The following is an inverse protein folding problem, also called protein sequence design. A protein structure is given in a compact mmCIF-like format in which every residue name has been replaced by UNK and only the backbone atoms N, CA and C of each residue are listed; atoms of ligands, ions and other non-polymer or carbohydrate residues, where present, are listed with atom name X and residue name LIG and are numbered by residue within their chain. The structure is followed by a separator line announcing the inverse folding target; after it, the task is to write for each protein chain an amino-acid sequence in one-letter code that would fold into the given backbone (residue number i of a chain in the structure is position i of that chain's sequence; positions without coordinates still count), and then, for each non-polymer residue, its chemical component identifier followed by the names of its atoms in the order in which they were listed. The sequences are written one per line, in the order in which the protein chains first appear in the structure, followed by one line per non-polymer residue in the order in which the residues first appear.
data_IF_737891927939
#
_entry.id   IF_737891927939
#
_cell.length_a   1.000
_cell.length_b   1.000
_cell.length_c   1.000
_cell.angle_alpha   90.00
_cell.angle_beta   90.00
_cell.angle_gamma   90.00
#
_symmetry.space_group_name_H-M   'P 1'
#
loop_
_entity.id
_entity.type
_entity.pdbx_description
1 polymer ?
#
# COMPACT_ATOMS: atom_id res chain seq x y z
N UNK A 1 -11.40 -3.40 -31.02
CA UNK A 1 -10.19 -3.16 -30.64
C UNK A 1 -10.74 -2.56 -29.60
N UNK A 2 -10.49 -2.80 -27.99
CA UNK A 2 -10.99 -1.64 -26.86
C UNK A 2 -10.31 -1.09 -26.71
N UNK A 3 -10.86 0.36 -26.58
CA UNK A 3 -9.78 1.38 -26.23
C UNK A 3 -8.99 1.33 -24.94
N UNK A 4 -7.94 1.12 -25.61
CA UNK A 4 -6.74 0.94 -24.38
C UNK A 4 -7.12 1.62 -22.58
N UNK A 5 -7.58 0.83 -22.04
CA UNK A 5 -7.72 1.24 -20.60
C UNK A 5 -6.02 1.95 -20.50
N UNK A 6 -6.44 3.58 -19.99
CA UNK A 6 -5.29 4.26 -19.60
C UNK A 6 -4.78 3.72 -18.40
N UNK A 7 -3.70 3.15 -18.34
CA UNK A 7 -3.19 2.31 -16.87
C UNK A 7 -2.35 3.82 -16.04
N UNK A 8 -3.35 4.07 -15.09
CA UNK A 8 -3.14 5.23 -13.93
C UNK A 8 -1.86 4.96 -13.38
N UNK A 9 -1.15 6.21 -12.75
CA UNK A 9 0.06 6.55 -12.56
C UNK A 9 0.37 5.80 -11.22
N UNK A 10 1.61 5.28 -10.61
CA UNK A 10 1.37 4.27 -9.05
C UNK A 10 1.21 5.71 -8.48
N UNK A 11 1.19 6.63 -8.15
CA UNK A 11 1.14 7.25 -7.31
C UNK A 11 -0.44 7.63 -6.97
N UNK A 12 -1.45 7.65 -8.54
CA UNK A 12 -2.33 7.60 -8.78
C UNK A 12 -3.35 6.42 -8.17
N UNK A 13 -3.08 5.43 -8.71
CA UNK A 13 -3.71 4.46 -7.99
C UNK A 13 -3.63 3.89 -7.07
N UNK A 14 -2.01 3.31 -6.52
CA UNK A 14 -1.54 2.88 -5.06
C UNK A 14 -2.23 1.10 -4.85
N UNK A 15 -2.57 1.07 -5.86
CA UNK A 15 -3.51 -0.25 -6.06
C UNK A 15 -2.68 -1.38 -5.51
N UNK A 16 -1.49 -2.15 -5.62
CA UNK A 16 -0.46 -2.74 -5.51
C UNK A 16 -0.31 -2.83 -3.96
N UNK A 17 -0.84 -1.79 -3.09
CA UNK A 17 -0.41 -1.24 -1.99
C UNK A 17 -1.23 -2.01 -0.45
N UNK A 18 -2.38 -2.23 -1.48
CA UNK A 18 -3.81 -2.54 -0.69
C UNK A 18 -3.95 -4.34 -0.40
N UNK A 19 -3.78 -4.57 0.88
CA UNK A 19 -4.34 -5.67 1.02
C UNK A 19 -4.99 -6.09 2.46
N UNK A 20 -5.17 -7.19 2.33
CA UNK A 20 -5.76 -7.63 4.02
C UNK A 20 -4.95 -9.08 4.61
N UNK A 21 -4.28 -9.44 3.99
CA UNK A 21 -3.27 -10.79 4.22
C UNK A 21 -2.11 -10.14 4.71
N UNK A 22 -1.90 -10.75 5.66
CA UNK A 22 -0.56 -10.06 6.57
C UNK A 22 0.70 -10.64 5.86
N UNK A 23 1.08 -11.68 5.22
CA UNK A 23 1.75 -12.11 4.61
C UNK A 23 1.60 -12.26 2.84
N UNK A 24 0.84 -10.92 2.94
CA UNK A 24 1.06 -10.27 1.30
C UNK A 24 2.44 -9.84 0.50
N UNK A 25 2.93 -9.29 1.40
CA UNK A 25 4.19 -8.64 0.08
C UNK A 25 5.45 -9.27 1.37
N UNK A 26 6.01 -10.14 0.31
CA UNK A 26 7.72 -11.02 1.15
C UNK A 26 8.59 -10.26 1.54
N UNK A 27 9.42 -10.16 2.36
CA UNK A 27 10.50 -9.41 2.77
C UNK A 27 11.49 -10.51 2.42
N UNK A 28 12.58 -10.68 1.69
CA UNK A 28 13.72 -11.60 1.53
C UNK A 28 14.94 -11.11 2.91
N UNK A 29 15.88 -11.78 3.23
CA UNK A 29 16.79 -11.57 3.47
C UNK A 29 17.76 -10.30 2.86
N UNK A 30 18.13 -10.49 1.97
CA UNK A 30 18.70 -9.37 1.22
C UNK A 30 17.93 -7.90 1.01
N UNK A 31 16.43 -7.68 0.93
CA UNK A 31 16.06 -6.66 0.79
C UNK A 31 16.09 -6.33 2.48
N UNK A 32 15.85 -7.14 3.38
CA UNK A 32 15.98 -6.28 4.48
C UNK A 32 17.35 -6.08 5.31
N UNK A 33 18.34 -6.62 4.87
CA UNK A 33 19.79 -6.27 4.60
C UNK A 33 19.94 -4.93 4.18
N UNK A 34 19.20 -4.40 3.08
CA UNK A 34 19.37 -3.48 2.08
C UNK A 34 18.35 -2.12 2.86
N UNK A 35 17.64 -2.84 4.16
CA UNK A 35 16.92 -1.45 4.85
C UNK A 35 17.46 -0.76 5.48
N UNK A 36 16.80 0.11 5.54
CA UNK A 36 17.76 1.24 6.79
C UNK A 36 16.45 0.71 8.41
N UNK A 37 17.12 1.05 9.17
CA UNK A 37 16.00 0.94 10.45
C UNK A 37 14.38 1.48 10.39
N UNK A 38 14.43 2.40 9.45
CA UNK A 38 12.88 3.28 9.87
C UNK A 38 12.41 2.56 8.51
N UNK A 39 13.19 1.61 7.12
CA UNK A 39 12.20 0.78 6.44
C UNK A 39 11.83 -0.28 7.47
N UNK A 40 12.91 -1.15 8.28
CA UNK A 40 12.41 -2.02 9.23
C UNK A 40 11.06 -1.93 10.31
N UNK A 41 10.92 -0.67 10.65
CA UNK A 41 9.98 -0.81 10.59
C UNK A 41 8.70 -0.85 10.84
N UNK A 42 8.46 -1.22 9.55
CA UNK A 42 7.22 -1.32 8.52
C UNK A 42 6.92 -3.00 8.34
N UNK A 43 8.00 -3.61 8.86
CA UNK A 43 8.13 -5.41 8.69
C UNK A 43 7.68 -6.31 9.93
N UNK A 44 7.11 -7.11 9.46
CA UNK A 44 7.01 -8.01 10.79
C UNK A 44 7.51 -9.47 10.34
N UNK A 45 7.97 -10.20 11.46
CA UNK A 45 8.38 -11.63 11.42
C UNK A 45 7.15 -12.40 11.52
N UNK A 46 6.64 -13.81 11.04
CA UNK A 46 6.18 -14.74 11.41
C UNK A 46 6.86 -15.79 10.76
N UNK A 47 7.28 -16.32 12.53
CA UNK A 47 8.81 -17.00 12.54
C UNK A 47 9.45 -16.82 11.52
N UNK A 48 10.00 -17.31 10.44
CA UNK A 48 11.26 -17.21 10.50
C UNK A 48 11.19 -16.27 8.89
N UNK A 49 10.03 -15.87 8.95
CA UNK A 49 10.43 -15.23 7.27
C UNK A 49 10.02 -13.88 7.89
N UNK A 50 10.35 -12.76 6.82
CA UNK A 50 9.41 -10.94 6.96
C UNK A 50 8.46 -10.53 5.79
N UNK A 51 7.72 -10.23 6.43
CA UNK A 51 7.00 -9.15 5.44
C UNK A 51 6.93 -7.76 5.67
N UNK A 52 5.79 -7.28 4.76
CA UNK A 52 5.71 -5.95 5.38
C UNK A 52 4.40 -5.86 5.71
N UNK A 53 4.44 -5.20 7.15
CA UNK A 53 3.49 -4.93 7.50
C UNK A 53 2.14 -4.31 6.85
N UNK A 54 0.72 -5.01 7.28
CA UNK A 54 -0.22 -4.44 6.79
C UNK A 54 -1.35 -4.31 7.91
N UNK A 55 -1.57 -2.42 7.74
CA UNK A 55 -2.49 -1.95 8.85
C UNK A 55 -3.76 -1.47 7.96
N UNK A 56 -5.04 -1.25 8.90
CA UNK A 56 -5.83 -0.92 7.96
C UNK A 56 -6.20 -1.09 6.34
N UNK A 57 -5.92 -2.34 5.77
CA UNK A 57 -6.02 -2.82 4.55
C UNK A 57 -4.83 -2.50 3.47
N UNK A 58 -3.80 -1.63 3.93
CA UNK A 58 -2.85 -1.39 3.07
C UNK A 58 -1.64 -1.82 3.73
N UNK A 59 -0.14 -1.77 2.81
CA UNK A 59 1.11 -1.50 3.03
C UNK A 59 1.24 -0.37 4.38
N UNK A 60 1.63 -0.80 5.58
CA UNK A 60 2.20 0.32 6.95
C UNK A 60 3.27 1.46 6.00
N UNK A 61 3.92 1.38 5.45
CA UNK A 61 4.78 1.93 4.66
C UNK A 61 4.29 2.90 3.23
N UNK A 62 2.77 2.88 3.23
CA UNK A 62 2.14 3.77 2.47
C UNK A 62 1.45 5.02 3.41
N UNK A 63 1.84 6.61 2.66
CA UNK A 63 1.02 7.38 2.92
C UNK A 63 0.26 7.84 1.49
N UNK A 64 -1.12 8.30 2.29
CA UNK A 64 -2.16 8.45 1.13
C UNK A 64 -3.09 10.38 1.95
N UNK A 65 -2.34 11.09 1.01
CA UNK A 65 -2.33 12.45 0.21
C UNK A 65 -3.89 12.59 0.31
N UNK A 66 -4.77 12.34 1.41
CA UNK A 66 -6.11 13.33 0.84
C UNK A 66 -6.57 14.36 0.06
N UNK A 67 -6.03 15.21 0.42
CA UNK A 67 -5.95 16.66 -0.07
C UNK A 67 -5.70 16.16 -1.44
N UNK A 68 -4.65 15.87 -2.21
CA UNK A 68 -4.27 15.40 -3.44
C UNK A 68 -4.99 14.61 -4.29
N UNK A 69 -5.31 13.23 -2.99
CA UNK A 69 -5.51 12.09 -3.18
C UNK A 69 -4.35 11.14 -4.30
N UNK A 70 -3.24 11.05 -3.92
CA UNK A 70 -2.26 10.55 -4.13
C UNK A 70 -1.71 9.49 -3.15
N UNK A 71 -0.95 8.39 -3.87
CA UNK A 71 -0.43 7.33 -2.89
C UNK A 71 0.95 7.09 -2.94
N UNK A 72 1.75 7.59 -1.54
CA UNK A 72 3.19 7.37 -1.59
C UNK A 72 3.88 6.11 -0.70
N UNK A 73 4.95 6.15 -1.18
CA UNK A 73 5.56 4.79 -0.50
C UNK A 73 6.41 5.89 0.47
N UNK A 74 6.17 5.63 1.64
CA UNK A 74 7.83 6.73 2.64
C UNK A 74 8.86 5.87 2.66
N UNK A 75 9.01 4.70 1.73
CA UNK A 75 10.74 4.25 2.11
C UNK A 75 10.74 3.47 0.20
N UNK A 76 10.21 5.01 -0.08
CA UNK A 76 10.64 3.90 -1.84
C UNK A 76 11.80 4.00 -2.34
N UNK A 77 12.98 4.43 -1.81
CA UNK A 77 14.21 4.03 -2.27
C UNK A 77 14.79 2.50 -1.73
N UNK A 78 14.07 1.91 -0.51
CA UNK A 78 14.59 1.19 0.36
C UNK A 78 13.36 -0.38 0.07
N UNK A 79 12.05 -0.15 -0.61
CA UNK A 79 11.48 -1.15 -1.27
C UNK A 79 11.96 -2.31 -1.45
N UNK A 80 11.28 -3.30 -1.10
CA UNK A 80 11.54 -4.89 -1.32
C UNK A 80 11.37 -5.16 -2.44
N UNK A 81 12.52 -6.13 -2.97
CA UNK A 81 12.16 -6.55 -4.58
C UNK A 81 11.30 -6.51 -5.21
N UNK A 82 10.36 -7.59 -4.46
CA UNK A 82 8.61 -8.04 -5.20
C UNK A 82 7.94 -6.68 -5.22
N UNK A 83 8.31 -5.50 -4.56
CA UNK A 83 7.86 -4.03 -4.91
C UNK A 83 8.41 -3.35 -6.34
N UNK A 84 9.33 -3.43 -6.23
CA UNK A 84 10.71 -3.06 -7.85
C UNK A 84 9.87 -3.46 -8.58
N UNK A 85 9.99 -4.88 -9.04
CA UNK A 85 9.74 -6.38 -9.97
C UNK A 85 8.37 -6.02 -10.17
N UNK A 86 7.08 -5.16 -9.29
CA UNK A 86 5.60 -4.81 -9.71
C UNK A 86 5.53 -3.76 -11.15
N UNK A 87 6.29 -4.12 -12.28
CA UNK A 87 5.75 -3.42 -13.21
C UNK A 87 4.55 -2.67 -13.83
N UNK A 88 4.78 -1.23 -14.12
CA UNK A 88 3.32 -0.53 -14.45
C UNK A 88 2.66 -1.08 -15.53
N UNK A 89 1.52 -1.64 -16.12
CA UNK A 89 1.05 -1.84 -16.83
C UNK A 89 1.32 -3.71 -17.12
N UNK A 90 2.51 -4.12 -16.52
CA UNK A 90 2.44 -5.67 -16.47
C UNK A 90 1.04 -6.56 -15.99
N UNK A 91 1.16 -7.59 -16.37
CA UNK A 91 -0.24 -8.65 -15.91
C UNK A 91 -0.41 -8.70 -14.75
N UNK A 92 0.94 -8.38 -13.84
CA UNK A 92 0.29 -8.26 -12.29
C UNK A 92 -0.20 -7.28 -11.71
N UNK A 93 0.68 -6.19 -12.45
CA UNK A 93 -0.38 -4.75 -12.45
C UNK A 93 -1.59 -4.15 -12.38
N UNK A 94 -1.88 -5.45 -13.99
CA UNK A 94 -3.75 -5.44 -14.69
C UNK A 94 -4.22 -5.90 -13.66
N UNK A 95 -3.42 -7.22 -13.25
CA UNK A 95 -4.31 -8.34 -12.28
C UNK A 95 -4.58 -7.44 -10.65
N UNK A 96 -3.74 -6.52 -9.92
CA UNK A 96 -4.23 -5.64 -8.87
C UNK A 96 -4.88 -4.87 -9.11
N UNK A 97 -5.21 -3.95 -10.28
CA UNK A 97 -6.15 -3.05 -10.81
C UNK A 97 -7.40 -3.84 -10.64
N UNK A 98 -7.65 -4.98 -11.74
CA UNK A 98 -9.32 -5.52 -11.59
C UNK A 98 -9.69 -6.14 -10.47
N UNK A 99 -8.69 -6.70 -9.61
CA UNK A 99 -8.90 -7.14 -7.67
C UNK A 99 -9.52 -5.95 -7.04
N UNK A 100 -8.29 -4.98 -7.00
CA UNK A 100 -8.81 -3.80 -5.90
C UNK A 100 -8.90 -2.62 -6.21
N UNK A 101 -8.98 -2.12 -7.35
CA UNK A 101 -9.03 -0.65 -7.86
C UNK A 101 -9.94 0.00 -7.23
N UNK A 102 -10.67 -0.25 -6.14
CA UNK A 102 -12.18 0.37 -5.18
C UNK A 102 -11.25 0.73 -3.69
N UNK A 103 -10.18 -0.22 -3.52
CA UNK A 103 -10.06 0.09 -1.96
C UNK A 103 -9.15 1.10 -1.60
N UNK A 104 -7.77 1.80 -3.17
CA UNK A 104 -7.40 2.55 -2.51
C UNK A 104 -8.74 4.37 -2.81
N UNK A 105 -9.68 4.01 -3.76
CA UNK A 105 -10.56 5.23 -3.19
C UNK A 105 -11.26 5.40 -1.92
N UNK A 106 -11.69 3.93 -1.57
CA UNK A 106 -12.66 3.87 -0.03
C UNK A 106 -11.88 4.57 0.89
N UNK A 107 -10.08 3.87 0.68
CA UNK A 107 -9.02 4.64 1.89
C UNK A 107 -9.43 6.27 1.73
N UNK A 108 -8.66 7.01 0.39
CA UNK A 108 -9.46 8.10 0.51
C UNK A 108 -10.70 9.15 1.06
N UNK A 109 -11.30 8.24 0.67
CA UNK A 109 -13.26 8.88 1.03
C UNK A 109 -13.11 8.81 2.69
N UNK A 110 -12.39 7.80 3.55
CA UNK A 110 -12.69 7.31 4.79
C UNK A 110 -11.62 8.67 5.31
N UNK A 111 -10.68 8.91 4.81
CA UNK A 111 -9.17 10.16 5.56
C UNK A 111 -10.37 11.50 5.44
N UNK A 112 -11.27 11.46 4.44
CA UNK A 112 -11.85 12.51 4.18
C UNK A 112 -12.74 13.14 4.68
N UNK A 113 -13.53 12.12 5.19
CA UNK A 113 -15.01 12.21 5.67
C UNK A 113 -14.47 12.73 7.42
N UNK A 114 -15.30 14.24 7.71
CA UNK A 114 -15.03 14.75 9.02
C UNK A 114 -15.22 13.73 10.10
N UNK A 115 -14.44 13.61 10.97
CA UNK A 115 -14.53 12.51 12.30
C UNK A 115 -15.95 13.07 13.21
N UNK A 116 -16.81 12.14 12.65
CA UNK A 116 -18.14 12.96 13.65
C UNK A 116 -17.89 13.33 15.15
N UNK A 117 -18.90 14.07 15.59
CA UNK A 117 -18.33 14.85 16.68
C UNK A 117 -17.98 13.88 17.67
N UNK A 118 -17.21 13.73 18.36
CA UNK A 118 -17.56 13.02 20.39
C UNK A 118 -18.36 13.53 21.32
N UNK A 119 -19.57 12.85 21.01
CA UNK A 119 -20.48 13.30 21.68
C UNK A 119 -20.47 13.14 23.19
N UNK A 120 -19.59 14.01 23.88
CA UNK A 120 -19.16 14.29 25.28
C UNK A 120 -20.62 13.58 26.18
N UNK A 121 -20.15 12.34 27.05
CA UNK A 121 -21.39 12.24 27.58
C UNK A 121 -20.22 11.47 29.09
N UNK A 122 -19.87 12.02 29.47
CA UNK A 122 -19.20 11.99 31.19
C UNK A 122 -19.65 12.81 31.79
N UNK A 123 -20.80 12.71 32.38
CA UNK A 123 -21.55 13.40 33.36
C UNK A 123 -21.23 12.47 35.00
#
# INVERSE_FOLDING_TARGET
MAAGAVVPECTACGTCCFSTLPEYVRVFGVDHDRMDDRAREFTDFVGNRCFMRIEDGRCAALVLDAELGRFLCSIYEMRPDCCRALERGSGACLGELHEKRERPLLALERLRRPAAPRNGRDG
#
